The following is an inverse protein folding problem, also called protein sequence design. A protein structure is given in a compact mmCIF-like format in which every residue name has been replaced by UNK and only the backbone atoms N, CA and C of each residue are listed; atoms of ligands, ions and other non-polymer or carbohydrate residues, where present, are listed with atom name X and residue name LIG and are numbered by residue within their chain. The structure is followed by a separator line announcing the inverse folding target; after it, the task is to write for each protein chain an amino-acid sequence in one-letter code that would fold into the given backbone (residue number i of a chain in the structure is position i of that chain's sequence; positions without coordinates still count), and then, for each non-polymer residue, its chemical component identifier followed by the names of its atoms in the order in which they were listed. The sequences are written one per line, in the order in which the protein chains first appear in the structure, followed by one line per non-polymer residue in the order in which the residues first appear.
data_IF_344556168536
#
_entry.id   IF_344556168536
#
_cell.length_a   1.000
_cell.length_b   1.000
_cell.length_c   1.000
_cell.angle_alpha   90.00
_cell.angle_beta   90.00
_cell.angle_gamma   90.00
#
_symmetry.space_group_name_H-M   'P 1'
#
loop_
_entity.id
_entity.type
_entity.pdbx_description
1 polymer ?
#
# COMPACT_ATOMS: atom_id res chain seq x y z
N UNK A 1 36.20 -4.96 60.12
CA UNK A 1 34.76 -4.20 58.43
C UNK A 1 35.39 -4.59 57.15
N UNK A 2 34.97 -5.20 56.15
CA UNK A 2 35.30 -5.66 55.38
C UNK A 2 33.95 -5.72 53.78
N UNK A 3 33.77 -4.64 53.31
CA UNK A 3 32.77 -4.40 52.04
C UNK A 3 33.12 -5.01 51.66
N UNK A 4 32.65 -6.10 50.69
CA UNK A 4 32.57 -6.86 48.94
C UNK A 4 32.17 -5.68 48.38
N UNK A 5 32.51 -4.88 47.60
CA UNK A 5 31.45 -4.57 46.33
C UNK A 5 30.88 -5.49 45.39
N UNK A 6 29.69 -5.81 45.15
CA UNK A 6 29.29 -6.48 44.15
C UNK A 6 29.39 -5.70 42.91
N UNK A 7 30.07 -6.34 41.62
CA UNK A 7 30.28 -5.52 40.82
C UNK A 7 28.99 -6.17 40.01
N UNK A 8 27.84 -5.21 39.79
CA UNK A 8 26.79 -5.51 38.54
C UNK A 8 27.40 -5.41 37.05
N UNK A 9 27.66 -6.97 36.32
CA UNK A 9 27.54 -6.87 34.83
C UNK A 9 26.58 -6.43 34.23
N UNK A 10 26.62 -5.01 33.31
CA UNK A 10 25.52 -4.53 32.52
C UNK A 10 25.81 -5.54 31.13
N UNK A 11 25.22 -5.94 30.93
CA UNK A 11 25.12 -6.71 29.69
C UNK A 11 24.31 -5.58 28.77
N UNK A 12 25.38 -4.73 28.41
CA UNK A 12 24.89 -4.16 26.81
C UNK A 12 24.36 -5.22 25.49
N UNK A 13 23.32 -5.55 25.15
CA UNK A 13 22.71 -6.04 24.28
C UNK A 13 22.72 -4.73 23.15
N UNK A 14 23.61 -4.92 22.18
CA UNK A 14 23.95 -4.75 21.22
C UNK A 14 23.09 -4.84 20.10
N UNK A 15 21.45 -4.52 20.56
CA UNK A 15 20.69 -4.97 19.18
C UNK A 15 21.21 -4.46 17.86
N UNK A 16 21.67 -5.08 16.87
CA UNK A 16 21.93 -4.25 15.82
C UNK A 16 20.93 -3.85 15.09
N UNK A 17 21.62 -2.73 14.72
CA UNK A 17 20.84 -1.02 13.75
C UNK A 17 20.83 -1.98 12.44
N UNK A 18 19.83 -3.04 11.96
CA UNK A 18 19.10 -3.11 11.00
C UNK A 18 18.26 -2.37 10.49
N UNK A 19 19.30 -1.25 9.74
CA UNK A 19 18.36 -0.17 9.03
C UNK A 19 17.42 -1.28 8.16
N UNK A 20 16.42 -0.98 8.96
CA UNK A 20 14.71 -1.21 8.18
C UNK A 20 14.58 -0.03 7.14
N UNK A 21 14.56 0.05 6.03
CA UNK A 21 14.13 0.87 5.09
C UNK A 21 12.82 0.86 5.29
N UNK A 22 12.65 1.85 5.65
CA UNK A 22 10.75 2.19 5.84
C UNK A 22 10.16 2.30 4.49
N UNK A 23 8.96 1.76 4.33
CA UNK A 23 8.33 1.78 3.38
C UNK A 23 8.12 3.10 2.47
N UNK A 24 7.79 3.07 1.55
CA UNK A 24 7.82 3.92 0.50
C UNK A 24 6.40 4.47 0.13
N UNK A 25 5.30 5.29 0.23
CA UNK A 25 4.53 6.04 -0.52
C UNK A 25 5.01 6.64 -1.55
N UNK A 26 4.25 6.37 -2.62
CA UNK A 26 4.27 7.00 -3.69
C UNK A 26 2.85 7.79 -4.54
N UNK A 27 2.43 8.89 -4.70
CA UNK A 27 1.15 9.46 -4.75
C UNK A 27 1.20 10.16 -6.05
N UNK A 28 -0.07 9.32 -6.77
CA UNK A 28 -0.46 10.19 -8.07
C UNK A 28 -1.24 10.92 -7.89
N UNK A 29 -1.21 12.35 -7.89
CA UNK A 29 -2.24 13.41 -8.62
C UNK A 29 -2.34 13.83 -10.03
N UNK A 30 -3.21 13.11 -10.51
CA UNK A 30 -3.80 13.43 -12.11
C UNK A 30 -4.15 14.89 -12.17
N UNK A 31 -4.50 14.78 -13.29
CA UNK A 31 -5.10 16.25 -13.71
C UNK A 31 -7.06 16.04 -14.08
N UNK A 32 -7.66 17.20 -13.81
CA UNK A 32 -8.76 16.73 -14.71
C UNK A 32 -9.24 16.18 -15.84
N UNK A 33 -10.32 15.34 -16.06
CA UNK A 33 -10.45 15.10 -17.86
C UNK A 33 -11.19 16.15 -18.23
N UNK A 34 -10.00 15.86 -19.46
CA UNK A 34 -10.25 16.91 -20.70
C UNK A 34 -11.46 16.48 -21.55
N UNK A 35 -12.27 15.15 -22.07
CA UNK A 35 -12.80 14.60 -22.27
C UNK A 35 -14.01 13.58 -21.27
N UNK A 36 -14.83 13.40 -21.47
CA UNK A 36 -15.19 12.35 -20.55
C UNK A 36 -16.96 12.28 -20.27
N UNK A 37 -17.02 10.93 -21.01
CA UNK A 37 -18.57 10.56 -21.20
C UNK A 37 -19.20 10.11 -19.74
N UNK A 38 -20.41 10.20 -19.50
CA UNK A 38 -21.34 9.42 -18.78
C UNK A 38 -20.91 7.94 -17.79
N UNK A 39 -20.75 7.75 -17.12
CA UNK A 39 -20.53 8.14 -15.61
C UNK A 39 -20.04 9.44 -15.10
N UNK A 40 -18.82 9.65 -16.07
CA UNK A 40 -17.78 10.20 -16.24
C UNK A 40 -18.32 11.92 -16.14
N UNK A 41 -17.22 12.87 -15.33
CA UNK A 41 -17.48 14.44 -15.92
C UNK A 41 -15.90 14.79 -15.83
N UNK A 42 -16.45 15.81 -16.55
CA UNK A 42 -14.28 16.93 -16.67
C UNK A 42 -14.11 17.57 -15.36
N UNK A 43 -14.84 17.50 -13.91
CA UNK A 43 -14.20 17.79 -13.22
C UNK A 43 -13.75 16.66 -12.19
N UNK A 44 -13.70 15.31 -12.66
CA UNK A 44 -13.13 14.04 -12.43
C UNK A 44 -11.67 14.12 -12.59
N UNK A 45 -11.00 13.02 -11.76
CA UNK A 45 -9.48 12.84 -13.11
C UNK A 45 -9.29 11.46 -11.73
N UNK A 46 -7.76 11.36 -12.26
CA UNK A 46 -6.90 10.25 -12.21
C UNK A 46 -6.47 10.56 -10.36
N UNK A 47 -6.64 10.09 -9.59
CA UNK A 47 -5.64 9.87 -7.96
C UNK A 47 -5.44 9.00 -7.68
N UNK A 48 -4.34 8.74 -6.77
CA UNK A 48 -3.96 7.17 -6.30
C UNK A 48 -2.78 7.46 -5.11
N UNK A 49 -2.13 6.10 -4.43
CA UNK A 49 -0.85 5.94 -4.68
C UNK A 49 -0.67 4.63 -4.38
N UNK A 50 0.67 4.45 -4.09
CA UNK A 50 1.39 2.45 -3.97
C UNK A 50 2.47 3.07 -3.01
N UNK A 51 2.16 1.92 -2.17
CA UNK A 51 3.05 1.65 -1.12
C UNK A 51 4.23 0.49 -1.18
N UNK A 52 5.67 0.77 -1.45
CA UNK A 52 6.11 -0.11 -1.46
C UNK A 52 7.51 -0.49 -0.34
N UNK A 53 8.46 -1.62 -0.44
CA UNK A 53 9.26 -1.83 0.97
C UNK A 53 10.33 -0.98 0.97
N UNK A 54 10.59 -0.41 -0.29
CA UNK A 54 11.80 0.16 0.11
C UNK A 54 10.95 1.46 -0.94
N UNK A 55 12.15 2.67 -1.39
CA UNK A 55 12.20 3.72 -2.13
C UNK A 55 12.62 3.15 -3.77
N UNK A 56 11.87 3.54 -4.74
CA UNK A 56 12.44 2.54 -6.20
C UNK A 56 14.30 3.11 -6.31
N UNK A 57 14.88 2.03 -7.17
CA UNK A 57 16.00 2.75 -7.41
C UNK A 57 16.23 3.73 -7.98
N UNK A 58 17.65 4.61 -7.79
CA UNK A 58 17.76 5.84 -8.35
C UNK A 58 17.84 5.55 -9.99
N UNK A 59 17.92 6.65 -10.95
CA UNK A 59 18.21 6.62 -12.41
C UNK A 59 17.78 5.88 -12.75
N UNK A 60 16.89 4.71 -12.84
CA UNK A 60 16.49 4.16 -13.23
C UNK A 60 15.38 4.17 -14.54
N UNK A 61 15.49 3.49 -16.03
CA UNK A 61 14.23 3.54 -17.04
C UNK A 61 13.87 2.63 -17.27
N UNK A 62 11.92 2.57 -17.23
CA UNK A 62 11.30 1.15 -17.58
C UNK A 62 11.22 0.75 -16.29
N UNK A 63 11.54 0.43 -15.38
CA UNK A 63 11.75 -0.71 -14.63
C UNK A 63 9.99 -1.30 -14.32
N UNK A 64 9.78 -2.34 -14.55
CA UNK A 64 8.37 -2.87 -13.91
C UNK A 64 8.53 -3.04 -12.50
N UNK A 65 7.19 -2.64 -11.96
CA UNK A 65 6.90 -2.63 -10.40
C UNK A 65 5.37 -3.84 -10.53
N UNK A 66 5.13 -3.97 -9.14
CA UNK A 66 4.17 -4.84 -9.30
C UNK A 66 4.43 -6.28 -8.73
N UNK A 67 3.20 -7.29 -8.55
CA UNK A 67 3.41 -8.27 -8.74
C UNK A 67 4.45 -9.28 -9.05
N UNK A 68 5.22 -10.32 -8.28
CA UNK A 68 6.15 -11.32 -9.16
C UNK A 68 7.25 -10.52 -9.55
N UNK A 69 7.51 -9.45 -9.42
CA UNK A 69 8.90 -8.64 -9.76
C UNK A 69 10.02 -8.57 -8.93
N UNK A 70 11.38 -7.65 -9.22
CA UNK A 70 11.86 -7.17 -8.06
C UNK A 70 11.55 -6.21 -7.66
N UNK A 71 10.27 -4.94 -7.54
CA UNK A 71 9.89 -3.81 -7.11
C UNK A 71 8.37 -4.41 -6.73
N UNK A 72 7.95 -5.38 -5.57
CA UNK A 72 7.11 -5.35 -5.35
C UNK A 72 5.98 -4.01 -4.86
N UNK A 73 4.96 -4.07 -5.06
CA UNK A 73 3.97 -3.24 -4.29
C UNK A 73 3.09 -3.78 -3.35
N UNK A 74 3.34 -3.33 -2.00
CA UNK A 74 2.86 -4.05 -0.88
C UNK A 74 1.11 -3.31 -0.89
N UNK A 75 1.21 -2.37 -0.75
CA UNK A 75 -0.48 -1.78 -1.01
C UNK A 75 -0.70 -0.98 -1.82
N UNK A 76 -1.72 -0.88 -2.50
CA UNK A 76 -2.18 0.72 -3.83
C UNK A 76 -3.72 1.01 -3.32
N UNK A 77 -4.09 1.61 -3.87
CA UNK A 77 -5.27 2.28 -4.63
C UNK A 77 -5.44 3.31 -5.30
N UNK A 78 -6.19 3.34 -6.26
CA UNK A 78 -6.82 4.37 -7.55
C UNK A 78 -7.73 5.11 -7.53
N UNK A 79 -8.27 5.84 -7.77
CA UNK A 79 -9.65 6.01 -8.07
C UNK A 79 -9.43 7.18 -9.46
N UNK A 80 -10.64 7.03 -10.24
CA UNK A 80 -10.68 7.35 -11.69
C UNK A 80 -11.99 8.96 -11.69
N UNK A 81 -12.09 8.71 -10.30
CA UNK A 81 -13.38 9.70 -9.87
C UNK A 81 -14.76 9.03 -9.68
N UNK A 82 -15.04 7.82 -9.56
CA UNK A 82 -16.16 7.67 -10.36
C UNK A 82 -16.05 5.51 -9.46
N UNK A 83 -14.89 5.23 -9.62
CA UNK A 83 -14.57 3.70 -9.76
C UNK A 83 -13.25 3.73 -8.46
N UNK A 84 -13.13 3.01 -7.73
CA UNK A 84 -12.02 2.82 -6.63
C UNK A 84 -11.33 1.40 -6.78
N UNK A 85 -10.14 1.73 -7.19
CA UNK A 85 -9.24 0.38 -7.78
C UNK A 85 -8.56 -0.40 -6.49
N UNK A 86 -8.38 -1.21 -6.12
CA UNK A 86 -7.77 -1.58 -5.15
C UNK A 86 -7.04 -3.09 -5.15
N UNK A 87 -6.18 -3.72 -4.32
CA UNK A 87 -5.68 -4.93 -4.69
C UNK A 87 -6.37 -6.14 -4.61
N UNK A 88 -7.80 -6.14 -3.72
CA UNK A 88 -9.06 -6.75 -3.72
C UNK A 88 -9.59 -6.68 -4.88
N UNK A 89 -10.27 -6.03 -5.99
CA UNK A 89 -11.33 -5.78 -6.70
C UNK A 89 -10.46 -5.78 -8.24
N UNK A 90 -9.26 -4.85 -8.25
CA UNK A 90 -9.15 -4.77 -9.70
C UNK A 90 -7.28 -5.59 -9.67
N UNK A 91 -7.13 -5.60 -10.95
CA UNK A 91 -6.08 -6.13 -11.29
C UNK A 91 -4.90 -5.68 -11.60
N UNK A 92 -3.39 -5.24 -11.20
CA UNK A 92 -2.36 -4.38 -11.91
C UNK A 92 -1.77 -5.34 -13.30
N UNK A 93 -1.39 -4.59 -14.40
CA UNK A 93 -1.04 -5.12 -15.44
C UNK A 93 0.29 -5.37 -15.79
N UNK A 94 1.78 -5.79 -14.90
CA UNK A 94 2.82 -5.30 -14.91
C UNK A 94 3.35 -6.83 -15.03
N UNK A 95 4.12 -5.81 -16.51
CA UNK A 95 5.01 -6.90 -17.00
C UNK A 95 4.03 -7.83 -18.50
N UNK A 96 2.46 -7.30 -18.50
CA UNK A 96 1.89 -7.68 -19.41
C UNK A 96 1.68 -6.85 -20.50
N UNK A 97 2.52 -7.46 -21.33
CA UNK A 97 2.76 -7.03 -22.95
C UNK A 97 1.26 -6.79 -23.70
N UNK A 98 0.67 -5.83 -24.02
CA UNK A 98 -0.26 -5.31 -24.96
C UNK A 98 -0.01 -4.18 -25.39
N UNK A 99 0.97 -4.85 -27.14
CA UNK A 99 1.47 -3.84 -27.98
C UNK A 99 2.52 -3.54 -27.11
N UNK A 100 3.87 -3.53 -27.82
CA UNK A 100 5.22 -3.32 -26.81
C UNK A 100 5.02 -1.51 -27.05
N UNK A 101 5.51 -1.12 -25.56
CA UNK A 101 6.17 -2.30 -24.45
C UNK A 101 5.04 -2.47 -23.44
N UNK A 102 5.77 -3.20 -22.58
CA UNK A 102 5.47 -3.94 -21.13
C UNK A 102 4.55 -2.56 -20.48
N UNK A 103 3.56 -3.25 -19.53
CA UNK A 103 2.49 -2.03 -18.91
C UNK A 103 3.11 -2.35 -17.48
N UNK A 104 2.45 -1.60 -16.69
CA UNK A 104 3.37 -1.38 -15.78
C UNK A 104 4.60 -0.89 -14.91
N UNK A 105 5.08 0.18 -15.84
CA UNK A 105 6.55 0.70 -15.51
C UNK A 105 6.84 2.11 -15.55
N UNK A 106 7.90 2.09 -14.80
CA UNK A 106 8.19 3.27 -13.94
C UNK A 106 9.62 4.01 -14.28
N UNK A 107 9.72 5.00 -14.63
CA UNK A 107 11.48 6.00 -14.59
C UNK A 107 11.94 6.72 -13.17
N UNK A 108 12.93 6.88 -12.75
CA UNK A 108 12.92 7.41 -11.34
C UNK A 108 14.55 8.70 -11.86
N UNK A 109 14.14 9.57 -11.03
CA UNK A 109 15.43 10.58 -11.13
C UNK A 109 16.26 9.81 -9.83
N UNK A 110 17.41 10.56 -9.50
CA UNK A 110 18.50 10.63 -8.74
C UNK A 110 18.29 10.13 -7.46
N UNK A 111 17.08 9.99 -6.89
CA UNK A 111 16.40 10.23 -5.62
C UNK A 111 15.43 8.84 -5.28
N UNK A 112 14.95 8.46 -6.44
CA UNK A 112 14.20 7.31 -6.53
C UNK A 112 12.69 8.12 -6.92
N UNK A 113 12.68 9.26 -7.03
CA UNK A 113 11.31 10.03 -7.30
C UNK A 113 10.80 9.12 -8.27
N UNK A 114 9.05 9.40 -9.17
CA UNK A 114 8.92 8.50 -10.43
C UNK A 114 9.14 9.92 -11.25
N UNK A 115 9.49 9.88 -12.56
CA UNK A 115 9.46 10.77 -13.69
C UNK A 115 8.93 10.60 -14.89
N UNK A 116 8.47 9.46 -15.19
CA UNK A 116 7.40 8.89 -15.99
C UNK A 116 7.45 7.22 -16.01
N UNK A 117 6.11 7.04 -16.44
CA UNK A 117 5.35 6.41 -16.14
C UNK A 117 4.27 5.63 -17.53
N UNK A 118 4.17 4.66 -17.64
CA UNK A 118 2.78 3.45 -18.05
C UNK A 118 2.53 2.73 -17.46
N UNK A 119 1.19 2.54 -16.80
CA UNK A 119 0.73 2.51 -15.54
C UNK A 119 -0.46 2.15 -16.38
N UNK A 120 -1.15 0.25 -16.15
CA UNK A 120 -2.56 0.21 -16.59
C UNK A 120 -3.02 -1.03 -15.75
N UNK A 121 -4.60 -1.17 -15.06
CA UNK A 121 -5.15 -1.70 -14.53
C UNK A 121 -6.54 -2.63 -15.10
N UNK A 122 -6.79 -3.64 -14.52
CA UNK A 122 -8.32 -3.90 -14.94
C UNK A 122 -8.81 -4.34 -13.80
N UNK A 123 -9.96 -4.02 -14.20
CA UNK A 123 -11.53 -4.22 -12.67
C UNK A 123 -12.71 -5.70 -13.77
N UNK A 124 -13.06 -6.28 -13.08
CA UNK A 124 -12.79 -6.91 -11.14
C UNK A 124 -11.37 -7.41 -11.42
N UNK A 125 -10.75 -8.33 -9.96
CA UNK A 125 -9.73 -8.87 -10.55
C UNK A 125 -9.72 -9.94 -11.41
N UNK A 126 -8.63 -10.25 -11.77
CA UNK A 126 -8.79 -12.32 -12.35
C UNK A 126 -8.94 -12.99 -11.27
N UNK A 127 -9.52 -14.20 -11.98
CA UNK A 127 -9.45 -14.32 -13.45
C UNK A 127 -10.51 -14.08 -13.97
N UNK A 128 -10.18 -13.99 -15.34
CA UNK A 128 -10.73 -12.91 -16.67
C UNK A 128 -11.46 -14.21 -17.55
N UNK A 129 -12.09 -14.05 -18.27
CA UNK A 129 -12.60 -14.76 -19.54
C UNK A 129 -13.01 -13.80 -20.52
N UNK A 130 -12.84 -13.67 -21.90
CA UNK A 130 -13.11 -13.33 -23.11
C UNK A 130 -14.48 -13.03 -23.35
N UNK A 131 -15.05 -12.14 -23.53
CA UNK A 131 -16.13 -11.09 -23.80
C UNK A 131 -17.01 -10.97 -21.99
N UNK A 132 -16.55 -11.10 -20.88
CA UNK A 132 -16.62 -10.26 -19.76
C UNK A 132 -16.96 -9.03 -19.88
N UNK A 133 -17.67 -8.39 -19.35
CA UNK A 133 -17.30 -6.42 -18.56
C UNK A 133 -16.02 -6.55 -18.11
N UNK A 134 -15.53 -5.49 -18.18
CA UNK A 134 -14.15 -5.07 -17.16
C UNK A 134 -14.26 -3.74 -17.26
N UNK A 135 -13.52 -2.87 -16.40
CA UNK A 135 -12.87 -1.52 -16.24
C UNK A 135 -12.05 -1.35 -16.24
N UNK A 136 -11.01 -0.86 -17.40
CA UNK A 136 -9.84 -0.54 -17.81
C UNK A 136 -8.95 0.52 -17.57
N UNK A 137 -7.93 1.18 -16.79
CA UNK A 137 -7.57 2.22 -16.58
C UNK A 137 -6.38 1.71 -17.06
N UNK A 138 -5.72 3.29 -17.80
CA UNK A 138 -4.48 3.87 -18.31
C UNK A 138 -3.98 5.24 -17.60
N UNK A 139 -2.72 5.22 -16.95
CA UNK A 139 -2.06 6.57 -17.05
C UNK A 139 -0.51 5.98 -17.77
N UNK A 140 -0.04 7.15 -18.39
CA UNK A 140 1.28 7.45 -18.79
C UNK A 140 1.73 8.55 -18.94
N UNK A 141 2.84 8.89 -18.69
CA UNK A 141 3.74 10.45 -19.11
C UNK A 141 3.94 10.34 -20.65
N UNK A 142 3.76 11.56 -21.31
CA UNK A 142 4.40 11.56 -22.83
C UNK A 142 3.61 12.04 -23.77
N UNK A 143 3.58 11.73 -25.05
CA UNK A 143 2.79 12.31 -26.36
C UNK A 143 1.46 10.97 -26.45
N UNK A 144 0.31 11.32 -26.90
CA UNK A 144 -1.11 10.37 -26.51
C UNK A 144 -2.31 10.54 -25.28
N UNK A 145 -2.80 8.92 -25.25
CA UNK A 145 -3.93 9.27 -24.25
C UNK A 145 -3.25 9.32 -22.81
N UNK A 146 -2.69 10.25 -22.34
CA UNK A 146 -2.13 9.82 -21.21
C UNK A 146 -2.67 9.50 -20.31
N UNK A 147 -4.16 9.87 -19.79
CA UNK A 147 -4.64 9.67 -18.80
C UNK A 147 -6.54 9.24 -18.77
N UNK A 148 -6.82 8.21 -19.18
CA UNK A 148 -7.93 7.43 -19.76
C UNK A 148 -8.35 6.49 -19.02
N UNK A 149 -9.72 5.90 -18.57
CA UNK A 149 -10.54 4.86 -18.47
C UNK A 149 -11.50 4.51 -19.67
N UNK A 150 -12.04 3.22 -19.47
CA UNK A 150 -13.09 2.90 -19.81
C UNK A 150 -13.76 1.70 -18.92
N UNK A 151 -15.08 2.32 -19.01
CA UNK A 151 -16.02 1.53 -18.20
C UNK A 151 -16.81 0.68 -18.91
N UNK A 152 -17.09 -0.22 -18.04
CA UNK A 152 -17.91 -1.46 -19.17
C UNK A 152 -17.53 -2.13 -20.17
N UNK A 153 -16.38 -1.72 -20.59
CA UNK A 153 -15.95 -2.21 -22.00
C UNK A 153 -15.76 -4.17 -22.00
N UNK A 154 -15.63 -4.78 -23.18
CA UNK A 154 -15.44 -5.63 -23.43
C UNK A 154 -13.99 -6.33 -23.57
N UNK A 155 -13.24 -7.28 -22.50
CA UNK A 155 -12.39 -8.13 -22.23
C UNK A 155 -12.33 -8.76 -23.86
N UNK A 156 -11.03 -8.83 -24.51
CA UNK A 156 -11.33 -9.75 -26.09
C UNK A 156 -10.00 -10.76 -25.96
N UNK A 157 -8.83 -10.52 -25.16
CA UNK A 157 -7.84 -11.28 -25.27
C UNK A 157 -7.21 -11.83 -23.69
N UNK A 158 -6.72 -12.30 -23.33
CA UNK A 158 -5.99 -13.16 -22.10
C UNK A 158 -4.46 -13.25 -22.53
N UNK A 159 -3.67 -12.58 -21.16
CA UNK A 159 -2.85 -12.91 -21.00
C UNK A 159 -2.72 -14.10 -19.92
N UNK A 160 -2.24 -15.17 -19.72
CA UNK A 160 -2.96 -15.80 -19.04
C UNK A 160 -4.73 -16.02 -18.45
N UNK A 161 -4.49 -15.65 -17.38
CA UNK A 161 -6.18 -15.39 -16.90
C UNK A 161 -6.20 -14.13 -16.76
N UNK A 162 -5.61 -13.02 -16.88
CA UNK A 162 -6.06 -11.55 -17.06
C UNK A 162 -5.86 -10.97 -18.39
N UNK A 163 -7.00 -10.06 -18.38
CA UNK A 163 -7.32 -9.30 -19.05
C UNK A 163 -6.33 -8.31 -19.63
N UNK A 164 -5.83 -8.71 -20.93
CA UNK A 164 -4.85 -8.21 -21.55
C UNK A 164 -5.16 -7.28 -22.61
N UNK A 165 -6.49 -6.87 -23.20
CA UNK A 165 -7.01 -6.19 -24.17
C UNK A 165 -8.87 -6.44 -24.16
N UNK A 166 -9.00 -5.08 -24.20
CA UNK A 166 -10.39 -4.05 -24.40
C UNK A 166 -10.50 -3.95 -25.72
N UNK A 167 -12.11 -4.01 -25.97
CA UNK A 167 -12.30 -3.30 -27.07
C UNK A 167 -12.75 -1.93 -26.93
N UNK A 168 -12.61 -0.67 -27.91
CA UNK A 168 -13.24 0.63 -27.73
C UNK A 168 -14.51 0.38 -27.02
N UNK A 169 -14.88 1.17 -26.75
CA UNK A 169 -16.40 1.42 -26.36
C UNK A 169 -16.73 1.22 -24.77
N UNK A 170 -17.45 0.88 -24.42
CA UNK A 170 -18.62 0.52 -23.04
C UNK A 170 -19.13 1.64 -22.62
N UNK A 171 -20.12 2.00 -21.30
CA UNK A 171 -20.69 2.86 -21.05
C UNK A 171 -20.22 4.15 -20.81
N UNK A 172 -18.87 4.11 -20.43
CA UNK A 172 -18.36 5.51 -19.84
C UNK A 172 -16.52 5.29 -20.58
N UNK A 173 -16.46 6.81 -20.96
CA UNK A 173 -14.88 7.04 -21.25
C UNK A 173 -14.30 8.42 -20.53
N UNK A 174 -12.96 8.39 -20.32
CA UNK A 174 -12.77 9.49 -20.00
C UNK A 174 -10.89 9.43 -20.92
N UNK A 175 -10.96 10.87 -20.95
CA UNK A 175 -9.16 11.14 -21.51
C UNK A 175 -8.76 12.61 -20.98
N UNK A 176 -7.63 12.61 -20.49
CA UNK A 176 -6.72 13.39 -20.78
C UNK A 176 -5.45 13.98 -21.31
N UNK A 177 -5.02 14.83 -22.17
CA UNK A 177 -3.56 14.92 -22.76
C UNK A 177 -2.48 15.41 -21.42
N UNK A 178 -2.73 15.69 -20.55
CA UNK A 178 -1.79 16.38 -19.51
C UNK A 178 -1.78 15.21 -18.53
N UNK A 179 -0.86 15.53 -17.75
CA UNK A 179 -0.19 14.51 -17.14
C UNK A 179 -0.30 15.27 -15.68
N UNK A 180 -0.59 14.46 -15.09
CA UNK A 180 -0.16 14.44 -13.48
C UNK A 180 1.00 14.77 -13.03
N UNK A 181 1.07 14.47 -11.24
CA UNK A 181 2.61 14.11 -10.89
C UNK A 181 2.66 13.43 -9.53
N UNK A 182 3.62 12.88 -9.64
CA UNK A 182 4.31 12.30 -8.22
C UNK A 182 4.79 12.52 -7.29
N UNK A 183 4.50 12.29 -5.98
CA UNK A 183 5.02 12.43 -4.92
C UNK A 183 5.55 11.56 -4.41
N UNK A 184 6.89 11.58 -3.58
CA UNK A 184 7.13 10.48 -2.83
C UNK A 184 7.69 11.17 -1.17
N UNK A 185 7.37 9.87 -0.24
CA UNK A 185 7.16 10.25 0.76
C UNK A 185 7.56 8.98 1.75
N UNK A 186 8.31 8.94 2.86
CA UNK A 186 7.94 7.65 4.00
C UNK A 186 6.41 7.56 4.23
N UNK A 187 6.53 6.13 4.23
CA UNK A 187 4.91 5.30 4.83
C UNK A 187 5.11 5.11 6.03
N UNK A 188 3.62 6.19 6.47
CA UNK A 188 3.46 6.15 7.79
C UNK A 188 2.07 5.00 7.88
N UNK A 189 2.29 4.31 8.26
CA UNK A 189 0.80 2.84 8.51
C UNK A 189 -0.23 3.93 9.34
N UNK A 190 -1.54 3.65 8.90
CA UNK A 190 -2.75 4.18 9.52
C UNK A 190 -2.11 3.47 10.84
N UNK A 191 -2.52 4.51 12.35
CA UNK A 191 -2.02 3.97 13.57
C UNK A 191 -2.99 3.37 13.83
N UNK A 192 -3.55 2.02 14.59
CA UNK A 192 -4.44 1.43 15.22
C UNK A 192 -5.13 2.96 16.12
N UNK A 193 -6.64 2.90 15.64
CA UNK A 193 -7.10 3.81 16.70
C UNK A 193 -6.48 2.92 18.14
N UNK A 194 -6.40 3.91 19.30
CA UNK A 194 -6.66 3.40 20.32
C UNK A 194 -7.34 2.14 20.77
N UNK A 195 -6.63 1.06 20.91
CA UNK A 195 -6.95 -0.38 21.65
C UNK A 195 -7.86 0.28 22.69
N UNK A 196 -9.25 -0.04 23.21
CA UNK A 196 -9.70 0.47 24.11
C UNK A 196 -8.43 -0.63 25.30
N UNK A 197 -7.94 -0.05 25.99
CA UNK A 197 -6.97 -0.73 27.46
C UNK A 197 -8.30 -0.83 28.11
N UNK A 198 -8.73 -2.47 28.00
CA UNK A 198 -9.86 -3.19 29.28
C UNK A 198 -9.67 -2.33 30.26
N UNK A 199 -10.21 -0.57 30.97
CA UNK A 199 -10.21 -0.57 32.20
C UNK A 199 -10.69 -1.61 33.26
N UNK A 200 -9.08 -1.98 34.06
CA UNK A 200 -9.49 -2.69 35.06
C UNK A 200 -10.36 -2.19 35.70
N UNK A 201 -11.48 -2.78 36.31
CA UNK A 201 -12.81 -2.05 36.83
C UNK A 201 -11.92 -2.18 37.83
N UNK A 202 -12.36 -1.27 39.23
CA UNK A 202 -11.84 -1.12 40.52
C UNK A 202 -12.29 -2.54 41.08
N UNK A 203 -12.84 -3.75 40.86
CA UNK A 203 -12.75 -5.05 41.28
C UNK A 203 -11.52 -5.58 41.22
N UNK A 204 -10.78 -5.13 40.21
CA UNK A 204 -9.82 -6.21 39.67
C UNK A 204 -8.93 -5.55 40.38
N UNK A 205 -8.33 -3.97 41.07
CA UNK A 205 -7.26 -3.39 41.46
C UNK A 205 -7.41 -3.69 42.74
N UNK A 206 -8.61 -3.92 43.34
CA UNK A 206 -8.55 -4.34 44.94
C UNK A 206 -8.55 -5.70 44.80
N UNK A 207 -9.00 -6.48 43.89
CA UNK A 207 -8.71 -8.09 43.87
C UNK A 207 -6.68 -7.94 44.12
N UNK A 208 -6.28 -7.28 43.11
CA UNK A 208 -4.59 -7.01 43.50
C UNK A 208 -3.95 -6.35 44.38
N UNK A 209 -4.77 -5.56 45.23
CA UNK A 209 -4.49 -5.15 46.71
C UNK A 209 -4.07 -5.95 47.70
N UNK A 210 -5.38 -6.70 47.22
CA UNK A 210 -5.61 -7.72 48.78
C UNK A 210 -4.91 -8.93 48.22
N UNK A 211 -4.25 -9.19 47.47
CA UNK A 211 -3.45 -10.62 47.05
C UNK A 211 -1.95 -10.45 48.03
N UNK A 212 -1.70 -9.00 47.54
CA UNK A 212 -0.68 -8.62 48.13
C UNK A 212 -0.46 -8.54 49.40
N UNK A 213 -1.47 -7.98 50.29
CA UNK A 213 -1.57 -8.19 51.86
C UNK A 213 -1.76 -9.34 51.65
N UNK A 214 -2.55 -10.00 51.90
CA UNK A 214 -2.68 -11.34 51.63
C UNK A 214 -1.20 -12.42 51.86
N UNK A 215 -0.63 -12.61 51.00
CA UNK A 215 1.08 -12.90 51.00
C UNK A 215 1.56 -12.40 52.12
N UNK A 216 1.49 -10.87 51.93
CA UNK A 216 2.38 -10.47 53.43
C UNK A 216 1.94 -10.70 54.75
N UNK A 217 0.62 -11.42 54.87
CA UNK A 217 0.15 -11.59 56.34
C UNK A 217 0.67 -13.14 56.50
N UNK A 218 0.21 -13.71 55.66
CA UNK A 218 0.52 -15.46 55.45
C UNK A 218 2.23 -15.66 55.42
N UNK A 219 3.20 -14.65 55.37
CA UNK A 219 4.48 -15.00 55.69
C UNK A 219 4.43 -14.24 56.82
N UNK A 220 4.37 -13.24 57.36
CA UNK A 220 3.94 -13.11 58.84
C UNK A 220 3.79 -14.07 59.94
N UNK A 221 2.90 -15.06 59.75
CA UNK A 221 2.35 -15.80 60.35
C UNK A 221 3.40 -17.04 60.27
N UNK A 222 3.60 -17.28 58.87
CA UNK A 222 4.75 -18.58 58.70
C UNK A 222 5.71 -18.57 59.41
N UNK A 223 6.24 -17.06 59.84
CA UNK A 223 7.61 -16.74 60.75
C UNK A 223 7.12 -16.82 62.08
N UNK A 224 6.06 -16.71 62.77
CA UNK A 224 5.95 -16.91 64.15
C UNK A 224 5.30 -17.76 64.69
N UNK A 225 5.22 -18.85 64.43
CA UNK A 225 4.83 -20.39 64.52
C UNK A 225 6.14 -20.98 65.44
N UNK A 226 7.20 -20.33 66.04
CA UNK A 226 8.30 -20.94 65.93
C UNK A 226 9.09 -20.58 67.05
N UNK A 227 8.51 -20.19 68.38
CA UNK A 227 9.42 -20.04 69.76
C UNK A 227 8.49 -20.60 70.59
#
# INVERSE_FOLDING_TARGET
MKIKALAASVCLSFSGLGLALADTQYTYAGVNYNDAHAPYTTAMGISGSMVLPASLPASQTDIVIGPGTSYPISSWSFSDGVNTYTQANAQILAGISIGDPPRFKVSTDGSGNITAWNLAMVSPAAPHVPGQPVDAFNIASGSGDIAGDHSDTTCVLLNGNVCSQVLDGGTGFTFSPAQGSWSMQPYIPPQPGPVAVPLLGWPALLALMGGVAGLAAWQRRRDGVGS
#
